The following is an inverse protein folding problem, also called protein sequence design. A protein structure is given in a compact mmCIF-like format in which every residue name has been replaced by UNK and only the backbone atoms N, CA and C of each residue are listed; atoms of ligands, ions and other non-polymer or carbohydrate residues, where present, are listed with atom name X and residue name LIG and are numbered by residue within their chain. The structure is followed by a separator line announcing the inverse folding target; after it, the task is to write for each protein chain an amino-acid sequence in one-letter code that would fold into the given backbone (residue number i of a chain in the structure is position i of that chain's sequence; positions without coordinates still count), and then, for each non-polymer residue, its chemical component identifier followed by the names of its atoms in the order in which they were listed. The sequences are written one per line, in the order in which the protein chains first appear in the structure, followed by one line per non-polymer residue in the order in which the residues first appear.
data_IF_374716876907
#
_entry.id   IF_374716876907
#
_cell.length_a   1.000
_cell.length_b   1.000
_cell.length_c   1.000
_cell.angle_alpha   90.00
_cell.angle_beta   90.00
_cell.angle_gamma   90.00
#
_symmetry.space_group_name_H-M   'P 1'
#
loop_
_entity.id
_entity.type
_entity.pdbx_description
1 polymer ?
#
# COMPACT_ATOMS: atom_id res chain seq x y z
N UNK A 1 -7.57 6.62 18.19
CA UNK A 1 -6.55 5.90 16.79
C UNK A 1 -5.24 5.19 17.69
N UNK A 2 -5.07 3.83 17.68
CA UNK A 2 -3.94 3.76 18.27
C UNK A 2 -2.79 3.05 17.32
N UNK A 3 -2.89 3.01 16.41
CA UNK A 3 -2.06 2.34 14.85
C UNK A 3 -2.84 2.78 14.14
N UNK A 4 -1.86 3.10 12.93
CA UNK A 4 -2.41 3.26 11.56
C UNK A 4 -1.46 2.35 10.51
N UNK A 5 -1.95 1.72 9.83
CA UNK A 5 -1.02 1.16 8.64
C UNK A 5 -1.63 1.97 7.29
N UNK A 6 -0.81 2.30 6.54
CA UNK A 6 -1.55 3.79 5.15
C UNK A 6 -0.65 2.58 3.83
N UNK A 7 -1.51 2.41 2.80
CA UNK A 7 -1.03 1.98 1.65
C UNK A 7 -0.97 3.30 0.50
N UNK A 8 0.10 3.88 0.02
CA UNK A 8 0.46 4.19 -0.99
C UNK A 8 -0.46 6.00 -0.90
N UNK A 9 0.20 6.29 0.88
CA UNK A 9 -0.50 7.14 1.60
C UNK A 9 0.57 8.75 0.78
N UNK A 10 -0.21 9.79 0.59
CA UNK A 10 0.10 11.32 0.07
C UNK A 10 -0.36 11.74 1.09
N UNK A 11 1.08 12.96 1.63
CA UNK A 11 1.18 13.86 2.47
C UNK A 11 0.87 15.46 1.85
N UNK A 12 1.12 15.51 0.57
CA UNK A 12 1.55 16.74 0.20
C UNK A 12 -0.05 16.96 -0.47
N UNK A 13 -0.22 18.76 -0.96
CA UNK A 13 -1.24 18.82 -1.82
C UNK A 13 -0.71 18.53 -3.40
N UNK A 14 -1.88 18.73 -4.21
CA UNK A 14 -1.45 17.93 -5.50
C UNK A 14 -0.76 18.85 -6.42
N UNK A 15 0.35 18.35 -7.36
CA UNK A 15 1.21 19.12 -7.82
C UNK A 15 0.10 19.71 -9.28
N UNK A 16 0.47 20.46 -9.78
CA UNK A 16 -0.21 21.10 -11.25
C UNK A 16 -0.57 20.74 -11.98
N UNK A 17 0.35 19.18 -12.15
CA UNK A 17 0.39 18.34 -13.17
C UNK A 17 -0.60 17.58 -13.18
N UNK A 18 -0.26 16.74 -11.77
CA UNK A 18 -1.48 15.75 -11.19
C UNK A 18 -2.83 16.41 -11.28
N UNK A 19 -2.98 17.67 -10.84
CA UNK A 19 -4.48 18.35 -10.91
C UNK A 19 -5.13 18.35 -12.22
N UNK A 20 -4.10 19.14 -13.24
CA UNK A 20 -4.51 19.08 -14.37
C UNK A 20 -4.68 17.87 -15.09
N UNK A 21 -4.19 16.37 -15.03
CA UNK A 21 -5.11 15.42 -15.44
C UNK A 21 -6.25 14.81 -14.91
N UNK A 22 -6.29 15.26 -13.47
CA UNK A 22 -7.45 14.45 -12.45
C UNK A 22 -8.47 15.37 -12.81
N UNK A 23 -8.11 16.87 -12.79
CA UNK A 23 -9.54 17.61 -13.24
C UNK A 23 -9.84 16.96 -14.83
N UNK A 24 -9.08 17.03 -15.69
CA UNK A 24 -9.35 16.66 -17.26
C UNK A 24 -10.24 15.26 -17.21
N UNK A 25 -9.83 14.19 -15.89
CA UNK A 25 -10.58 13.23 -16.33
C UNK A 25 -12.00 13.26 -15.44
N UNK A 26 -12.30 13.92 -14.01
CA UNK A 26 -13.34 14.12 -13.67
C UNK A 26 -14.17 15.29 -14.60
N UNK A 27 -14.07 16.27 -15.42
CA UNK A 27 -14.69 16.29 -16.54
C UNK A 27 -14.81 15.59 -17.21
N UNK A 28 -14.21 14.71 -17.91
CA UNK A 28 -14.81 13.14 -18.96
C UNK A 28 -15.32 12.58 -18.34
N UNK A 29 -15.36 12.44 -16.87
CA UNK A 29 -16.36 11.56 -16.19
C UNK A 29 -17.64 11.53 -15.63
N UNK A 30 -17.91 13.13 -15.89
CA UNK A 30 -19.01 13.92 -15.86
C UNK A 30 -19.85 14.41 -16.80
N UNK A 31 -18.95 14.80 -18.28
CA UNK A 31 -19.68 14.53 -19.33
C UNK A 31 -20.32 13.55 -20.36
N UNK A 32 -18.51 12.86 -20.35
CA UNK A 32 -18.85 11.48 -20.79
C UNK A 32 -18.96 10.20 -20.10
N UNK A 33 -18.93 10.10 -19.56
CA UNK A 33 -19.02 8.77 -18.53
C UNK A 33 -17.61 8.03 -18.29
N UNK A 34 -17.62 7.00 -18.23
CA UNK A 34 -16.45 6.03 -18.10
C UNK A 34 -15.50 5.93 -19.70
N UNK A 35 -14.88 7.08 -20.29
CA UNK A 35 -14.19 7.24 -21.89
C UNK A 35 -12.86 6.12 -21.20
N UNK A 36 -11.90 6.55 -22.53
CA UNK A 36 -11.19 4.79 -22.56
C UNK A 36 -10.08 5.76 -22.19
N UNK A 37 -9.21 7.05 -22.09
CA UNK A 37 -8.97 7.93 -21.40
C UNK A 37 -8.84 8.09 -19.75
N UNK A 38 -10.26 7.97 -19.32
CA UNK A 38 -10.35 7.90 -17.39
C UNK A 38 -10.22 6.39 -17.56
N UNK A 39 -10.18 5.12 -18.11
CA UNK A 39 -9.72 4.02 -17.87
C UNK A 39 -8.90 3.97 -17.91
N UNK A 40 -7.95 4.43 -18.53
CA UNK A 40 -6.65 4.55 -18.60
C UNK A 40 -5.62 5.18 -17.52
N UNK A 41 -6.32 6.24 -17.15
CA UNK A 41 -5.83 6.87 -16.07
C UNK A 41 -5.75 5.91 -14.72
N UNK A 42 -7.28 5.48 -14.49
CA UNK A 42 -7.64 4.97 -13.32
C UNK A 42 -6.41 3.73 -12.74
N UNK A 43 -6.42 2.52 -14.61
CA UNK A 43 -5.84 1.40 -14.86
C UNK A 43 -4.12 1.93 -14.12
N UNK A 44 -3.59 3.17 -14.67
CA UNK A 44 -2.14 3.76 -14.34
C UNK A 44 -1.91 4.31 -12.80
N UNK A 45 -3.54 4.55 -12.53
CA UNK A 45 -3.26 4.92 -11.08
C UNK A 45 -3.34 3.93 -9.82
N UNK A 46 -3.73 2.48 -10.64
CA UNK A 46 -3.46 1.55 -9.76
C UNK A 46 -2.77 0.23 -9.64
N UNK A 47 -1.82 0.37 -11.00
CA UNK A 47 -0.80 -0.37 -11.48
C UNK A 47 0.02 0.05 -11.71
N UNK A 48 0.44 1.37 -12.04
CA UNK A 48 1.71 2.16 -12.54
C UNK A 48 1.95 1.51 -14.15
N UNK A 49 3.11 1.88 -14.65
CA UNK A 49 3.25 1.80 -16.00
C UNK A 49 3.35 -0.16 -16.25
N UNK A 50 2.88 -0.37 -17.53
CA UNK A 50 2.94 -1.53 -18.41
C UNK A 50 1.99 -3.20 -17.56
N UNK A 51 0.63 -2.45 -17.10
CA UNK A 51 0.12 -3.30 -15.89
C UNK A 51 -0.01 -4.70 -16.72
N UNK A 52 -0.52 -4.46 -18.04
CA UNK A 52 -0.87 -6.14 -18.89
C UNK A 52 0.74 -7.21 -18.87
N UNK A 53 1.92 -6.29 -19.17
CA UNK A 53 2.86 -7.47 -19.01
C UNK A 53 3.17 -8.17 -17.90
N UNK A 54 2.52 -7.70 -16.59
CA UNK A 54 2.62 -8.30 -15.56
C UNK A 54 1.74 -9.06 -14.61
N UNK A 55 0.32 -9.00 -15.19
CA UNK A 55 -0.69 -9.38 -15.00
C UNK A 55 -2.03 -9.32 -15.58
N UNK A 56 -1.92 -10.10 -16.87
CA UNK A 56 -3.17 -9.69 -17.91
C UNK A 56 -4.49 -10.14 -17.41
N UNK A 57 -4.50 -11.45 -16.64
CA UNK A 57 -5.76 -11.49 -16.19
C UNK A 57 -6.36 -10.30 -14.54
N UNK A 58 -5.47 -10.20 -13.16
CA UNK A 58 -5.81 -9.03 -12.89
C UNK A 58 -6.39 -7.56 -13.65
N UNK A 59 -5.20 -7.47 -14.62
CA UNK A 59 -5.60 -6.14 -15.17
C UNK A 59 -6.60 -6.25 -16.29
N UNK A 60 -7.26 -7.20 -16.49
CA UNK A 60 -8.15 -7.32 -17.43
C UNK A 60 -9.64 -7.29 -16.55
N UNK A 61 -9.65 -7.96 -15.02
CA UNK A 61 -10.63 -7.62 -14.18
C UNK A 61 -10.90 -6.91 -13.73
N UNK A 62 -9.77 -5.78 -13.19
CA UNK A 62 -10.07 -4.05 -13.18
C UNK A 62 -10.82 -3.75 -13.74
N UNK A 63 -10.11 -3.54 -15.38
CA UNK A 63 -10.54 -2.75 -16.55
C UNK A 63 -12.70 -2.61 -16.69
N UNK A 64 -12.93 -4.74 -16.62
CA UNK A 64 -14.17 -4.55 -16.53
C UNK A 64 -14.79 -4.09 -15.27
N UNK A 65 -14.19 -3.89 -14.29
CA UNK A 65 -14.65 -3.35 -12.93
C UNK A 65 -14.98 -2.23 -12.53
N UNK A 66 -14.24 -1.15 -13.41
CA UNK A 66 -14.45 0.46 -13.40
C UNK A 66 -15.27 0.08 -14.44
N UNK A 67 -15.23 -0.50 -15.64
CA UNK A 67 -15.84 0.11 -16.44
C UNK A 67 -17.45 0.07 -16.62
N UNK A 68 -17.95 -1.51 -15.12
CA UNK A 68 -19.69 -2.11 -15.31
C UNK A 68 -19.88 -1.68 -13.57
N UNK A 69 -19.11 -1.27 -12.80
CA UNK A 69 -19.57 -1.60 -11.51
C UNK A 69 -19.30 0.08 -10.97
N UNK A 70 -18.45 0.85 -11.43
CA UNK A 70 -18.18 1.91 -10.77
C UNK A 70 -19.02 3.18 -11.60
N UNK A 71 -20.11 4.34 -10.82
CA UNK A 71 -20.51 5.10 -11.02
C UNK A 71 -19.50 5.80 -11.57
N UNK A 72 -19.78 6.74 -12.95
CA UNK A 72 -18.90 7.82 -13.33
C UNK A 72 -18.87 9.20 -12.44
N UNK A 73 -20.43 9.74 -12.07
CA UNK A 73 -20.62 11.17 -11.75
C UNK A 73 -19.76 11.02 -9.99
N UNK A 74 -20.18 9.61 -9.39
CA UNK A 74 -19.83 9.89 -7.55
C UNK A 74 -18.13 9.80 -8.33
N UNK A 75 -17.73 8.90 -9.17
CA UNK A 75 -16.10 8.56 -9.26
C UNK A 75 -15.59 10.46 -9.14
N UNK A 76 -16.30 11.02 -10.07
CA UNK A 76 -15.79 12.46 -10.43
C UNK A 76 -15.66 13.59 -9.16
N UNK A 77 -16.82 13.11 -8.45
CA UNK A 77 -16.68 13.97 -7.21
C UNK A 77 -15.75 13.29 -6.36
N UNK A 78 -15.68 11.89 -6.24
CA UNK A 78 -14.49 11.46 -5.38
C UNK A 78 -13.00 12.09 -5.52
N UNK A 79 -12.49 12.13 -7.04
CA UNK A 79 -11.30 12.67 -7.50
C UNK A 79 -11.21 14.47 -7.21
N UNK A 80 -12.56 15.15 -7.96
CA UNK A 80 -12.47 16.29 -7.47
C UNK A 80 -12.35 16.76 -6.03
N UNK A 81 -12.55 15.39 -5.01
CA UNK A 81 -12.11 16.06 -3.19
C UNK A 81 -10.83 15.53 -3.12
N UNK A 82 -10.11 14.63 -4.10
CA UNK A 82 -9.23 14.21 -3.95
C UNK A 82 -7.64 14.96 -4.02
N UNK A 83 -8.08 15.33 -5.46
CA UNK A 83 -7.51 16.66 -6.01
C UNK A 83 -7.10 17.56 -5.13
N UNK A 84 -8.43 18.34 -4.35
CA UNK A 84 -8.08 19.46 -3.43
C UNK A 84 -7.47 19.39 -2.55
N UNK A 85 -7.05 18.17 -2.02
CA UNK A 85 -6.53 17.70 -0.73
C UNK A 85 -5.37 18.64 -0.58
N UNK A 86 -5.45 19.61 0.49
CA UNK A 86 -4.49 20.15 1.25
C UNK A 86 -2.85 19.30 1.88
N UNK A 87 -2.02 20.15 1.78
CA UNK A 87 -1.02 19.31 2.72
C UNK A 87 -1.28 18.98 4.14
N UNK A 88 -1.05 18.17 4.57
CA UNK A 88 -1.14 17.46 6.06
C UNK A 88 -0.64 17.99 7.05
N UNK A 89 0.44 18.91 7.06
CA UNK A 89 1.05 20.06 7.72
C UNK A 89 1.72 19.32 8.34
N UNK A 90 2.31 17.92 8.27
CA UNK A 90 3.28 17.42 9.49
C UNK A 90 4.76 17.36 9.19
N UNK A 91 5.19 17.30 9.97
CA UNK A 91 6.44 17.66 9.36
C UNK A 91 7.52 16.89 10.89
N UNK A 92 8.81 16.14 10.73
CA UNK A 92 9.56 15.15 11.58
C UNK A 92 9.77 16.08 12.96
N UNK A 93 10.04 17.25 12.91
CA UNK A 93 10.70 18.27 13.83
C UNK A 93 9.60 19.06 14.63
N UNK A 94 8.45 18.76 14.65
CA UNK A 94 7.42 19.59 15.14
C UNK A 94 6.28 18.64 15.20
N UNK A 95 5.09 19.09 14.91
CA UNK A 95 3.75 18.25 15.08
C UNK A 95 3.18 16.95 13.94
N UNK A 96 4.16 15.83 14.06
CA UNK A 96 3.69 14.56 13.28
C UNK A 96 2.80 13.77 13.83
N UNK A 97 2.48 12.54 13.60
CA UNK A 97 1.59 11.36 13.64
C UNK A 97 2.26 10.91 14.84
N UNK A 98 1.65 10.72 15.78
CA UNK A 98 2.29 10.39 17.23
C UNK A 98 1.73 9.17 17.39
N UNK A 99 0.18 7.93 16.85
CA UNK A 99 0.52 6.48 16.74
C UNK A 99 1.17 6.12 16.01
N UNK A 100 1.52 4.83 16.36
CA UNK A 100 2.63 4.06 15.09
C UNK A 100 2.01 3.83 13.91
N UNK A 101 2.98 4.05 13.16
CA UNK A 101 2.81 4.10 11.67
C UNK A 101 3.99 2.88 10.51
N UNK A 102 2.00 1.82 10.34
CA UNK A 102 3.18 0.90 8.94
C UNK A 102 2.61 1.66 7.35
N UNK A 103 3.97 2.37 6.88
CA UNK A 103 3.47 2.87 5.69
C UNK A 103 3.89 2.46 4.40
N UNK A 104 2.98 1.41 3.84
CA UNK A 104 3.57 0.31 2.89
C UNK A 104 3.42 1.39 1.13
N UNK A 105 4.27 0.49 0.24
CA UNK A 105 3.75 0.59 -0.92
C UNK A 105 4.49 -0.45 -1.87
N UNK A 106 3.75 -0.69 -3.12
CA UNK A 106 4.85 -1.30 -4.03
C UNK A 106 5.49 -1.33 -5.10
N UNK A 107 6.88 -1.90 -5.26
CA UNK A 107 7.82 -1.31 -5.80
C UNK A 107 7.50 -0.95 -7.58
N UNK A 108 6.13 -0.69 -7.58
CA UNK A 108 5.90 -0.68 -9.25
C UNK A 108 4.63 0.13 -9.43
N UNK A 109 4.32 0.71 -7.66
CA UNK A 109 3.50 1.86 -7.44
C UNK A 109 3.51 2.96 -8.30
N UNK A 110 2.60 3.73 -8.34
CA UNK A 110 2.99 5.24 -9.52
C UNK A 110 3.22 6.19 -8.09
N UNK A 111 3.09 5.32 -6.73
CA UNK A 111 2.84 6.15 -5.65
C UNK A 111 4.24 6.10 -4.60
N UNK A 112 4.81 5.39 -5.29
CA UNK A 112 6.73 5.46 -4.19
C UNK A 112 7.23 6.55 -4.06
N UNK A 113 6.78 7.73 -4.72
CA UNK A 113 7.88 9.30 -4.08
C UNK A 113 6.76 9.47 -3.30
N UNK A 114 5.69 9.73 -3.40
CA UNK A 114 5.11 10.00 -2.11
C UNK A 114 4.67 9.51 -1.08
N UNK A 115 5.32 8.12 -1.00
CA UNK A 115 5.07 7.41 0.03
C UNK A 115 6.23 7.83 1.08
N UNK A 116 7.06 7.87 0.10
CA UNK A 116 8.86 8.41 0.69
C UNK A 116 8.92 9.85 1.22
N UNK A 117 8.01 10.46 0.48
CA UNK A 117 8.05 11.91 0.96
C UNK A 117 6.90 11.71 2.60
N UNK A 118 5.94 11.30 2.31
CA UNK A 118 5.35 10.59 3.82
C UNK A 118 6.31 10.40 4.84
N UNK A 119 7.12 9.56 4.48
CA UNK A 119 8.06 8.68 5.27
C UNK A 119 9.11 9.41 5.90
N UNK A 120 9.12 10.58 5.46
CA UNK A 120 10.47 11.77 5.38
C UNK A 120 9.62 12.68 6.60
N UNK A 121 8.52 12.79 6.71
CA UNK A 121 7.72 13.56 7.83
C UNK A 121 7.08 12.93 8.90
N UNK A 122 7.17 11.68 9.08
CA UNK A 122 6.93 10.88 10.27
C UNK A 122 7.78 10.48 11.26
N UNK A 123 8.21 10.44 12.37
CA UNK A 123 9.19 10.31 13.31
C UNK A 123 9.58 8.57 13.44
N UNK A 124 10.87 8.63 13.38
CA UNK A 124 11.72 7.59 12.68
C UNK A 124 11.49 6.37 13.82
N UNK A 125 11.13 6.55 15.24
CA UNK A 125 11.35 5.67 16.09
C UNK A 125 9.43 5.02 16.11
N UNK A 126 8.36 5.30 15.20
CA UNK A 126 7.09 4.87 16.05
C UNK A 126 6.87 4.70 14.34
N UNK A 127 7.36 4.43 13.27
CA UNK A 127 6.82 4.88 11.69
C UNK A 127 7.92 3.41 11.15
N UNK A 128 7.10 2.49 10.28
CA UNK A 128 7.68 1.77 9.72
C UNK A 128 7.74 1.98 7.90
N UNK A 129 8.62 2.08 6.86
CA UNK A 129 8.21 1.92 5.91
C UNK A 129 8.46 0.78 5.17
N UNK A 130 7.75 0.35 4.34
CA UNK A 130 8.10 -1.22 3.56
C UNK A 130 7.21 -0.93 2.35
N UNK A 131 8.95 -1.41 1.41
CA UNK A 131 8.46 -1.42 -0.48
C UNK A 131 8.12 -2.79 -0.42
N UNK A 132 7.39 -3.09 -1.23
CA UNK A 132 6.84 -4.69 -1.45
C UNK A 132 7.17 -4.80 -2.72
N UNK A 133 8.45 -5.89 -3.42
CA UNK A 133 8.71 -6.00 -4.75
C UNK A 133 7.75 -6.57 -5.64
N UNK A 134 8.31 -6.62 -6.82
CA UNK A 134 7.11 -7.43 -8.05
C UNK A 134 5.62 -6.83 -7.84
N UNK A 135 5.16 -5.50 -6.98
CA UNK A 135 3.87 -5.46 -6.98
C UNK A 135 3.53 -3.86 -6.89
N UNK A 136 2.62 -3.46 -7.97
CA UNK A 136 1.91 -2.08 -7.65
C UNK A 136 0.58 -2.24 -6.52
N UNK A 137 -0.23 -2.69 -7.11
CA UNK A 137 -1.51 -3.40 -5.73
C UNK A 137 -1.05 -4.01 -4.73
N UNK A 138 -0.36 -3.69 -3.93
CA UNK A 138 0.16 -5.28 -2.82
C UNK A 138 -0.98 -5.70 -2.11
N UNK A 139 -2.02 -5.06 -2.55
CA UNK A 139 -3.11 -6.38 -1.28
C UNK A 139 -3.67 -6.85 -2.27
N UNK A 140 -3.70 -7.31 -3.36
CA UNK A 140 -4.20 -8.07 -4.73
C UNK A 140 -3.07 -8.87 -4.98
N UNK A 141 -1.43 -8.18 -5.09
CA UNK A 141 -0.67 -9.49 -5.78
C UNK A 141 -0.03 -9.84 -4.90
N UNK A 142 0.34 -9.41 -3.12
CA UNK A 142 1.09 -10.26 -2.56
C UNK A 142 0.10 -9.44 -0.94
N UNK A 143 -1.10 -10.10 -1.16
CA UNK A 143 -1.54 -10.64 0.46
C UNK A 143 -1.25 -11.17 1.59
N UNK A 144 0.13 -12.18 0.84
CA UNK A 144 0.74 -12.75 2.20
C UNK A 144 1.85 -12.06 2.75
N UNK A 145 2.24 -11.38 1.74
CA UNK A 145 3.22 -10.16 2.49
C UNK A 145 2.76 -8.98 3.34
N UNK A 146 1.43 -8.35 3.09
CA UNK A 146 0.83 -7.74 3.76
C UNK A 146 0.31 -8.27 4.72
N UNK A 147 -0.24 -9.62 4.67
CA UNK A 147 -0.68 -10.20 6.34
C UNK A 147 0.14 -10.43 7.44
N UNK A 148 1.80 -10.70 6.73
CA UNK A 148 2.45 -11.25 7.50
C UNK A 148 2.79 -9.94 8.05
N UNK A 149 3.23 -8.44 7.26
CA UNK A 149 3.32 -7.12 7.59
C UNK A 149 3.18 -6.62 8.93
N UNK A 150 1.58 -7.10 8.70
CA UNK A 150 0.55 -6.20 9.63
C UNK A 150 0.50 -7.18 10.86
N UNK A 151 0.84 -8.41 10.32
CA UNK A 151 0.84 -9.16 11.88
C UNK A 151 1.87 -8.80 12.86
N UNK A 152 2.98 -8.72 12.04
CA UNK A 152 4.51 -8.33 13.05
C UNK A 152 4.38 -6.80 13.02
N UNK A 153 3.54 -6.11 13.07
CA UNK A 153 3.03 -4.52 13.13
C UNK A 153 2.68 -4.59 14.64
N UNK A 154 1.26 -5.30 14.56
CA UNK A 154 0.21 -5.64 15.59
C UNK A 154 0.97 -6.42 16.79
N UNK A 155 2.10 -7.23 16.58
CA UNK A 155 3.09 -7.63 17.28
C UNK A 155 3.95 -7.15 18.09
N UNK A 156 4.60 -6.15 17.13
CA UNK A 156 5.71 -5.31 18.14
C UNK A 156 4.71 -4.07 19.00
N UNK A 157 3.72 -3.55 18.10
CA UNK A 157 2.98 -3.02 19.45
C UNK A 157 1.64 -3.49 20.49
N UNK A 158 2.09 -4.57 20.63
CA UNK A 158 1.83 -5.93 21.66
C UNK A 158 0.47 -6.12 21.60
N UNK A 159 -0.30 -5.54 20.76
CA UNK A 159 -2.12 -6.36 19.71
C UNK A 159 -1.77 -7.79 19.83
N UNK A 160 -0.99 -8.39 19.38
CA UNK A 160 -0.87 -10.01 19.43
C UNK A 160 0.09 -10.59 20.03
N UNK A 161 -0.08 -11.15 20.65
CA UNK A 161 0.75 -12.05 21.03
C UNK A 161 1.86 -12.88 20.59
N UNK A 162 3.15 -12.96 20.44
CA UNK A 162 4.14 -13.41 19.83
C UNK A 162 3.67 -14.76 19.93
N UNK A 163 3.04 -14.89 18.08
CA UNK A 163 3.18 -16.39 17.71
C UNK A 163 4.53 -17.30 18.23
N UNK A 164 4.91 -18.16 19.25
CA UNK A 164 5.88 -19.02 19.33
C UNK A 164 6.21 -19.41 18.03
N UNK A 165 7.50 -19.43 17.57
CA UNK A 165 8.10 -20.08 16.55
C UNK A 165 7.10 -21.53 16.41
N UNK A 166 7.36 -22.13 17.95
CA UNK A 166 6.45 -23.18 17.30
C UNK A 166 5.12 -23.35 17.48
N UNK A 167 4.35 -22.73 17.66
CA UNK A 167 2.47 -21.77 17.78
C UNK A 167 2.63 -21.74 15.90
N UNK A 168 3.57 -20.47 14.99
CA UNK A 168 3.45 -20.66 13.79
C UNK A 168 3.62 -21.90 13.06
N UNK A 169 5.01 -22.64 13.54
CA UNK A 169 5.10 -23.71 12.88
C UNK A 169 3.83 -25.36 13.47
N UNK A 170 3.23 -24.64 14.28
CA UNK A 170 1.98 -25.49 14.43
C UNK A 170 0.75 -25.42 13.23
N UNK A 171 0.51 -24.18 13.32
CA UNK A 171 -0.14 -23.92 12.34
C UNK A 171 0.28 -24.27 11.03
N UNK A 172 1.06 -24.24 10.57
CA UNK A 172 1.81 -24.34 9.58
C UNK A 172 2.09 -26.11 9.51
N UNK A 173 2.44 -26.90 10.81
CA UNK A 173 2.10 -28.44 10.81
C UNK A 173 1.02 -28.79 10.67
N UNK A 174 0.17 -28.59 10.97
CA UNK A 174 -1.22 -29.13 10.44
C UNK A 174 -1.55 -28.71 8.78
N UNK A 175 -0.76 -28.07 8.54
CA UNK A 175 -0.78 -28.46 6.96
C UNK A 175 0.30 -28.85 6.06
N UNK A 176 1.10 -29.22 7.06
CA UNK A 176 2.88 -29.43 6.66
C UNK A 176 3.54 -30.41 8.00
N UNK A 177 3.65 -31.81 8.18
CA UNK A 177 4.37 -32.47 9.00
C UNK A 177 5.50 -32.76 8.46
N UNK A 178 6.70 -32.03 9.72
CA UNK A 178 8.19 -32.12 9.66
C UNK A 178 8.99 -31.23 11.03
N UNK A 179 9.91 -32.33 11.27
CA UNK A 179 10.99 -31.52 11.86
C UNK A 179 11.71 -30.74 11.81
N UNK A 180 12.75 -30.14 12.47
CA UNK A 180 13.33 -29.36 13.50
C UNK A 180 14.46 -28.55 13.47
N UNK A 181 14.78 -27.20 14.15
CA UNK A 181 16.01 -26.70 14.68
C UNK A 181 15.71 -24.96 14.72
N UNK A 182 16.86 -24.35 15.58
CA UNK A 182 16.82 -23.37 16.31
C UNK A 182 17.13 -21.96 16.02
N UNK A 183 17.04 -20.91 15.25
CA UNK A 183 17.84 -19.36 14.81
C UNK A 183 17.23 -18.81 15.76
N UNK A 184 17.73 -17.79 16.20
CA UNK A 184 17.81 -16.19 17.17
C UNK A 184 16.66 -15.27 16.78
N UNK A 185 16.07 -14.78 16.47
CA UNK A 185 15.85 -13.43 15.95
C UNK A 185 15.75 -12.38 16.70
N UNK A 186 15.99 -10.75 16.59
CA UNK A 186 15.77 -9.88 16.87
C UNK A 186 14.81 -9.17 16.58
N UNK A 187 13.60 -7.80 17.25
CA UNK A 187 12.38 -8.14 16.53
C UNK A 187 12.16 -6.73 15.58
N UNK A 188 13.82 -5.83 15.21
CA UNK A 188 13.41 -4.66 14.72
C UNK A 188 13.34 -3.94 13.33
N UNK A 189 12.01 -4.26 12.94
CA UNK A 189 11.98 -3.81 11.37
C UNK A 189 12.33 -2.42 11.40
N UNK A 190 13.64 -1.73 10.40
CA UNK A 190 13.39 -0.36 10.12
C UNK A 190 13.52 -0.30 8.65
N UNK A 191 13.43 0.13 7.42
CA UNK A 191 13.72 0.32 6.15
C UNK A 191 14.09 -0.52 5.53
N UNK A 192 13.16 -1.35 4.93
CA UNK A 192 13.60 -2.83 4.14
C UNK A 192 13.04 -3.00 3.14
N UNK A 193 13.27 -2.85 1.90
CA UNK A 193 13.16 -3.54 0.50
C UNK A 193 12.76 -4.80 1.50
N UNK A 194 11.90 -5.73 0.74
CA UNK A 194 11.37 -7.29 0.94
C UNK A 194 11.87 -8.19 2.20
N UNK A 195 11.00 -7.20 3.46
CA UNK A 195 11.28 -7.84 4.42
C UNK A 195 11.03 -9.21 4.77
N UNK A 196 10.25 -9.78 3.86
CA UNK A 196 9.63 -11.56 4.07
C UNK A 196 10.01 -12.10 2.83
N UNK A 197 11.32 -11.91 1.79
CA UNK A 197 11.79 -12.73 0.96
C UNK A 197 12.95 -13.37 2.05
N UNK A 198 13.37 -13.08 3.18
CA UNK A 198 14.72 -13.87 3.70
C UNK A 198 14.10 -13.94 5.11
N UNK A 199 12.62 -14.46 5.34
CA UNK A 199 12.07 -14.93 6.52
C UNK A 199 11.64 -16.87 6.36
N UNK A 200 12.04 -17.43 5.51
CA UNK A 200 12.13 -18.52 4.84
C UNK A 200 13.25 -19.02 4.66
N UNK A 201 14.23 -19.10 5.13
CA UNK A 201 15.42 -20.03 5.43
C UNK A 201 15.45 -19.89 6.52
N UNK A 202 15.06 -21.17 7.19
CA UNK A 202 15.89 -22.40 8.36
C UNK A 202 14.73 -22.54 8.50
#
# INVERSE_FOLDING_TARGET
VDALALINCTSSQAGWIEWAYQKMNSRSLKNRGMTQGVLDYLMWHHFGRFPEERNHDLTQMYRMYFTRNVNPTNLSLLIDAYVRRTDLGIARETDTIKVPVLNITGALSPHVDDTVTFNGRLNPNNSTWMKISDSAMVLEEQPAKISEAFRLFLQGEGYVAPLSPTKITAYRRLSDAGRRRPCRHSPVIRITENPISEAVVC
#
